data_IF_067523925364
#
_entry.id   IF_067523925364
#
_cell.length_a   1.000
_cell.length_b   1.000
_cell.length_c   1.000
_cell.angle_alpha   90.00
_cell.angle_beta   90.00
_cell.angle_gamma   90.00
#
_symmetry.space_group_name_H-M   'P 1'
#
loop_
_entity.id
_entity.type
_entity.pdbx_description
1 polymer ?
#
# COMPACT_ATOMS: atom_id res chain seq x y z
N UNK A 1 9.65 -14.67 1.44
CA UNK A 1 11.15 -14.31 1.75
C UNK A 1 10.71 -13.83 3.50
N UNK A 2 9.77 -13.09 3.33
CA UNK A 2 10.21 -12.35 5.15
C UNK A 2 10.11 -13.31 6.24
N UNK A 3 9.11 -14.05 6.11
CA UNK A 3 9.07 -15.11 7.19
C UNK A 3 10.31 -16.43 7.48
N UNK A 4 10.62 -16.29 6.61
CA UNK A 4 12.42 -17.39 6.68
C UNK A 4 13.25 -16.38 7.15
N UNK A 5 12.86 -15.68 7.60
CA UNK A 5 14.25 -14.50 8.06
C UNK A 5 14.20 -14.76 9.61
N UNK A 6 15.08 -14.97 10.55
CA UNK A 6 15.15 -14.68 12.12
C UNK A 6 16.67 -14.27 12.11
N UNK A 7 16.93 -13.71 13.57
CA UNK A 7 18.04 -13.03 13.83
C UNK A 7 19.32 -13.41 13.41
N UNK A 8 19.88 -14.71 13.03
CA UNK A 8 20.83 -15.32 13.29
C UNK A 8 21.13 -15.54 11.39
N UNK A 9 20.27 -15.13 10.58
CA UNK A 9 20.46 -15.44 9.01
C UNK A 9 20.39 -13.91 8.29
N UNK A 10 19.76 -12.78 9.16
CA UNK A 10 19.66 -11.53 8.81
C UNK A 10 20.55 -10.55 9.48
N UNK A 11 21.42 -11.00 8.80
CA UNK A 11 23.03 -9.79 9.20
C UNK A 11 22.47 -8.49 8.49
N UNK A 12 21.98 -8.72 7.51
CA UNK A 12 22.30 -7.23 6.51
C UNK A 12 21.64 -5.94 7.20
N UNK A 13 20.27 -6.09 8.19
CA UNK A 13 19.02 -5.08 8.09
C UNK A 13 20.13 -4.98 9.98
N UNK A 14 20.64 -4.05 10.19
CA UNK A 14 21.13 -3.46 11.45
C UNK A 14 19.92 -3.55 12.46
N UNK A 15 18.72 -3.53 12.28
CA UNK A 15 17.54 -3.15 13.02
C UNK A 15 16.75 -4.66 13.63
N UNK A 16 17.35 -5.00 12.52
CA UNK A 16 16.25 -6.30 13.05
C UNK A 16 16.21 -7.22 14.00
N UNK A 17 17.19 -7.20 14.77
CA UNK A 17 17.54 -7.97 15.99
C UNK A 17 16.53 -6.77 17.05
N UNK A 18 16.56 -5.88 17.29
CA UNK A 18 15.87 -4.76 17.79
C UNK A 18 14.31 -5.19 17.48
N UNK A 19 13.93 -5.37 16.36
CA UNK A 19 12.67 -5.52 15.83
C UNK A 19 12.21 -6.91 16.30
N UNK A 20 13.02 -8.14 15.88
CA UNK A 20 12.51 -9.13 16.78
C UNK A 20 12.14 -9.18 18.44
N UNK A 21 13.31 -9.05 19.46
CA UNK A 21 13.23 -8.36 20.88
C UNK A 21 11.97 -8.14 20.80
N UNK A 22 11.43 -6.89 20.34
CA UNK A 22 10.38 -5.79 20.05
C UNK A 22 8.83 -6.53 20.15
N UNK A 23 8.81 -7.37 19.01
CA UNK A 23 8.07 -8.12 18.46
C UNK A 23 7.60 -9.41 19.63
N UNK A 24 8.45 -10.11 19.61
CA UNK A 24 8.21 -11.49 20.77
C UNK A 24 8.57 -11.19 21.89
N UNK A 25 8.89 -9.94 22.66
CA UNK A 25 8.92 -9.68 23.97
C UNK A 25 10.25 -10.25 24.69
N UNK A 26 11.00 -10.31 23.84
CA UNK A 26 12.24 -11.22 24.61
C UNK A 26 13.75 -10.46 24.25
N UNK A 27 14.54 -10.83 24.61
CA UNK A 27 15.85 -10.46 25.14
C UNK A 27 17.05 -11.28 24.26
N UNK A 28 17.74 -10.71 23.18
CA UNK A 28 19.12 -11.64 22.59
C UNK A 28 20.25 -11.42 22.99
N UNK A 29 21.31 -12.41 23.18
CA UNK A 29 22.75 -12.35 24.03
C UNK A 29 23.29 -11.24 23.06
N UNK A 30 23.78 -10.45 23.95
CA UNK A 30 24.49 -9.21 23.48
C UNK A 30 23.22 -8.23 23.14
N UNK A 31 22.45 -7.84 22.97
CA UNK A 31 21.57 -6.68 22.61
C UNK A 31 21.73 -5.96 24.25
N UNK A 32 22.59 -4.65 23.81
CA UNK A 32 21.97 -3.35 24.42
C UNK A 32 20.77 -3.17 25.29
N UNK A 33 21.12 -2.70 26.38
CA UNK A 33 19.90 -2.55 27.77
C UNK A 33 19.47 -3.19 28.59
N UNK A 34 19.75 -3.32 29.67
CA UNK A 34 19.16 -3.94 30.49
C UNK A 34 17.89 -4.79 30.63
N UNK A 35 18.01 -5.92 30.12
CA UNK A 35 16.95 -7.38 30.38
C UNK A 35 17.18 -7.98 31.39
N UNK A 36 16.77 -7.20 32.43
CA UNK A 36 16.28 -7.38 33.91
C UNK A 36 14.51 -8.27 33.74
N UNK A 37 14.26 -9.33 33.48
CA UNK A 37 13.04 -9.78 33.53
C UNK A 37 12.29 -10.67 32.60
N UNK A 38 13.14 -10.29 31.01
CA UNK A 38 12.36 -10.94 29.79
C UNK A 38 13.29 -12.17 29.34
N UNK A 39 12.41 -13.43 29.10
CA UNK A 39 12.65 -14.05 28.74
C UNK A 39 14.05 -14.15 26.95
N UNK A 40 14.93 -15.09 26.79
CA UNK A 40 15.78 -15.54 25.79
C UNK A 40 14.72 -15.39 24.50
N UNK A 41 15.00 -15.18 23.88
CA UNK A 41 14.64 -15.42 22.10
C UNK A 41 15.51 -16.57 21.91
N UNK A 42 14.57 -17.11 20.99
CA UNK A 42 15.47 -18.55 20.50
C UNK A 42 15.56 -18.31 19.03
N UNK A 43 15.23 -17.30 18.35
CA UNK A 43 14.93 -17.29 16.59
C UNK A 43 14.49 -18.33 16.14
N UNK A 44 13.28 -19.25 16.66
CA UNK A 44 12.27 -20.61 16.35
C UNK A 44 11.69 -19.45 16.44
N UNK A 45 10.77 -18.26 16.74
CA UNK A 45 9.67 -17.50 16.69
C UNK A 45 9.50 -17.32 15.63
N UNK A 46 8.06 -17.33 15.22
CA UNK A 46 7.50 -17.42 14.01
C UNK A 46 6.89 -15.92 13.67
N UNK A 47 7.49 -15.35 12.34
CA UNK A 47 7.01 -13.77 12.28
C UNK A 47 5.51 -14.09 11.45
N UNK A 48 5.31 -14.99 11.03
CA UNK A 48 3.64 -15.52 10.57
C UNK A 48 2.71 -15.14 11.97
N UNK A 49 2.85 -14.73 13.46
CA UNK A 49 2.07 -14.84 14.06
C UNK A 49 1.49 -13.52 14.34
N UNK A 50 0.34 -13.09 14.47
CA UNK A 50 -0.05 -11.86 14.20
C UNK A 50 0.19 -10.89 13.40
N UNK A 51 0.92 -11.75 11.98
CA UNK A 51 1.36 -10.80 10.91
C UNK A 51 0.00 -10.04 10.54
N UNK A 52 0.26 -8.47 10.21
CA UNK A 52 -0.97 -7.99 9.34
C UNK A 52 0.11 -7.54 8.22
N UNK A 53 -0.15 -7.62 6.83
CA UNK A 53 0.87 -6.78 5.14
C UNK A 53 0.61 -5.07 5.89
N UNK A 54 1.56 -4.69 5.41
CA UNK A 54 1.40 -3.28 4.92
C UNK A 54 0.98 -3.06 3.77
N UNK A 55 -0.77 -2.49 3.75
CA UNK A 55 -1.21 -2.92 2.80
C UNK A 55 -0.16 -1.83 1.59
N UNK A 56 1.02 -1.03 1.71
CA UNK A 56 1.01 -0.07 0.94
C UNK A 56 2.57 -1.08 0.53
N UNK A 57 2.98 -2.01 0.86
CA UNK A 57 4.40 -2.85 0.07
C UNK A 57 4.03 -3.05 -1.02
N UNK A 58 3.42 -3.08 -2.04
CA UNK A 58 3.31 -2.71 -2.68
C UNK A 58 3.55 -2.11 -4.32
N UNK A 59 3.46 -0.62 -3.29
CA UNK A 59 4.11 0.34 -3.75
C UNK A 59 5.19 0.54 -3.58
N UNK A 60 6.12 0.30 -2.65
CA UNK A 60 7.76 -0.02 -2.37
C UNK A 60 8.61 -0.68 -3.70
N UNK A 61 7.30 -1.84 -3.69
CA UNK A 61 8.06 -3.10 -4.37
C UNK A 61 8.04 -2.29 -6.36
N UNK A 62 7.14 -1.57 -5.95
CA UNK A 62 6.98 -1.05 -7.56
C UNK A 62 8.06 0.16 -8.04
N UNK A 63 7.51 0.76 -6.92
CA UNK A 63 9.25 1.91 -7.02
C UNK A 63 10.66 1.50 -7.59
N UNK A 64 10.91 0.45 -6.27
CA UNK A 64 12.12 -0.20 -7.14
C UNK A 64 12.31 -0.52 -8.34
N UNK A 65 10.65 -1.15 -9.19
CA UNK A 65 10.89 -1.84 -10.20
C UNK A 65 10.84 -0.85 -11.00
N UNK A 66 9.81 0.20 -11.23
CA UNK A 66 10.32 1.47 -11.91
C UNK A 66 11.50 2.10 -11.94
N UNK A 67 12.35 2.10 -11.25
CA UNK A 67 13.92 2.56 -10.95
C UNK A 67 14.81 2.04 -11.71
N UNK A 68 14.61 0.48 -11.36
CA UNK A 68 15.36 -0.68 -12.22
C UNK A 68 15.14 -0.73 -13.67
N UNK A 69 13.72 -0.66 -13.93
CA UNK A 69 13.48 -0.27 -15.31
C UNK A 69 13.94 0.73 -16.37
N UNK A 70 14.02 1.39 -15.94
CA UNK A 70 14.34 3.03 -16.07
C UNK A 70 15.59 2.99 -16.32
N UNK A 71 16.49 2.69 -15.61
CA UNK A 71 17.57 2.23 -15.24
C UNK A 71 18.08 1.25 -16.44
N UNK A 72 17.52 0.25 -16.78
CA UNK A 72 18.04 -0.62 -17.66
C UNK A 72 17.59 -0.01 -19.35
N UNK A 73 16.63 0.85 -19.19
CA UNK A 73 16.47 1.20 -19.94
C UNK A 73 17.11 2.58 -21.26
N UNK A 74 18.06 3.32 -20.02
CA UNK A 74 18.24 4.50 -20.01
C UNK A 74 19.80 3.94 -20.72
N UNK A 75 20.13 2.61 -19.99
CA UNK A 75 21.38 1.69 -20.35
C UNK A 75 21.45 0.99 -21.30
N UNK A 76 20.72 0.46 -21.82
CA UNK A 76 20.21 -0.08 -23.61
C UNK A 76 20.41 1.19 -24.28
N UNK A 77 19.86 2.00 -24.37
CA UNK A 77 20.30 3.21 -25.00
C UNK A 77 21.28 4.33 -25.00
N UNK A 78 22.40 4.02 -23.66
CA UNK A 78 23.51 4.97 -23.92
C UNK A 78 24.74 3.75 -24.19
N UNK A 79 24.79 2.66 -23.93
CA UNK A 79 25.53 1.40 -23.75
C UNK A 79 25.41 0.71 -24.94
N UNK A 80 24.27 0.72 -25.48
CA UNK A 80 23.53 -0.31 -26.34
C UNK A 80 22.91 -1.50 -25.58
N UNK A 81 21.60 -2.22 -26.50
CA UNK A 81 21.16 -3.45 -25.80
C UNK A 81 22.19 -4.70 -25.56
N UNK A 82 22.71 -5.03 -26.13
CA UNK A 82 23.59 -6.18 -26.17
C UNK A 82 25.35 -6.39 -25.08
N UNK A 83 25.22 -4.82 -24.36
CA UNK A 83 26.08 -4.72 -23.65
C UNK A 83 26.09 -4.94 -22.13
N UNK A 84 26.94 -5.50 -21.34
CA UNK A 84 26.89 -6.02 -20.41
C UNK A 84 27.37 -5.08 -19.51
N UNK A 85 26.54 -4.36 -18.25
CA UNK A 85 27.12 -3.87 -17.26
C UNK A 85 26.99 -2.51 -17.55
N UNK A 86 27.53 -1.25 -16.90
CA UNK A 86 28.06 -0.14 -17.21
C UNK A 86 28.76 0.13 -18.29
N UNK A 87 28.42 1.31 -19.10
CA UNK A 87 29.50 2.11 -19.58
C UNK A 87 30.06 3.16 -19.51
N UNK A 88 31.63 3.43 -19.75
CA UNK A 88 31.39 4.69 -19.35
C UNK A 88 31.08 6.37 -19.76
N UNK A 89 30.37 5.81 -20.66
CA UNK A 89 29.31 6.95 -20.75
C UNK A 89 27.88 7.13 -19.83
N UNK A 90 27.73 6.67 -19.35
CA UNK A 90 26.53 6.62 -18.57
C UNK A 90 27.31 7.37 -16.88
N UNK A 91 28.60 7.31 -16.91
CA UNK A 91 29.33 7.73 -15.33
C UNK A 91 30.00 9.15 -15.54
N UNK A 92 29.59 9.95 -14.85
CA UNK A 92 28.36 10.11 -14.08
C UNK A 92 26.75 10.30 -14.53
N UNK A 93 25.89 9.32 -13.94
CA UNK A 93 24.37 9.48 -14.33
C UNK A 93 24.12 10.43 -14.52
N UNK A 94 23.55 11.36 -15.87
CA UNK A 94 23.02 12.36 -15.93
C UNK A 94 21.46 12.49 -15.41
N UNK A 95 20.90 12.73 -13.95
CA UNK A 95 19.62 12.89 -14.19
C UNK A 95 18.88 13.28 -14.40
N UNK A 96 18.84 14.83 -14.82
CA UNK A 96 17.89 15.21 -15.69
C UNK A 96 17.24 14.12 -17.47
N UNK A 97 18.41 13.57 -17.51
CA UNK A 97 18.28 12.18 -18.84
C UNK A 97 17.74 11.60 -18.33
N UNK A 98 17.79 10.98 -16.89
CA UNK A 98 17.67 9.86 -16.23
C UNK A 98 15.90 10.02 -15.35
N UNK A 99 15.48 10.85 -15.40
CA UNK A 99 13.72 11.67 -15.26
C UNK A 99 13.20 11.30 -16.12
N UNK A 100 13.77 11.39 -17.53
CA UNK A 100 12.56 11.37 -18.99
C UNK A 100 12.44 9.69 -18.78
N UNK A 101 13.49 8.59 -18.83
CA UNK A 101 13.49 7.05 -18.69
C UNK A 101 12.03 7.16 -17.30
N UNK A 102 12.51 7.44 -16.37
CA UNK A 102 11.16 6.92 -15.06
C UNK A 102 10.04 7.36 -15.43
N UNK A 103 9.66 8.44 -15.96
CA UNK A 103 8.70 9.42 -16.66
C UNK A 103 7.98 8.12 -17.87
N UNK A 104 8.68 7.57 -18.68
CA UNK A 104 8.47 6.95 -19.91
C UNK A 104 8.17 5.40 -19.46
N UNK A 105 8.85 4.90 -18.25
CA UNK A 105 8.51 3.17 -17.70
C UNK A 105 6.90 2.54 -17.93
N UNK A 106 6.78 1.77 -18.57
CA UNK A 106 6.00 0.62 -18.60
C UNK A 106 6.00 -0.96 -18.57
N UNK A 107 5.69 -1.36 -17.27
CA UNK A 107 5.86 -3.03 -16.98
C UNK A 107 4.87 -3.43 -16.66
N UNK A 108 4.62 -4.37 -16.86
CA UNK A 108 3.55 -5.53 -16.16
C UNK A 108 3.96 -5.77 -14.69
N UNK A 109 2.87 -5.56 -13.50
CA UNK A 109 3.30 -6.14 -12.26
C UNK A 109 2.17 -7.36 -12.27
N UNK A 110 2.41 -7.88 -10.92
CA UNK A 110 1.59 -9.12 -10.81
C UNK A 110 -0.03 -8.55 -10.80
N UNK A 111 -0.82 -9.52 -11.04
CA UNK A 111 -2.10 -9.77 -11.15
C UNK A 111 -2.49 -8.49 -12.29
N UNK A 112 -2.41 -8.54 -13.28
CA UNK A 112 -2.30 -8.29 -14.88
C UNK A 112 -2.34 -6.84 -14.80
N UNK A 113 -1.99 -6.01 -13.70
CA UNK A 113 -1.96 -4.74 -13.07
C UNK A 113 -0.38 -4.08 -14.06
N UNK A 114 -0.71 -2.85 -14.99
CA UNK A 114 0.09 -2.11 -15.34
C UNK A 114 0.56 -1.18 -14.79
N UNK A 115 2.03 -0.58 -14.38
CA UNK A 115 2.84 0.36 -13.81
C UNK A 115 3.00 0.98 -14.97
N UNK A 116 2.83 2.54 -14.97
CA UNK A 116 2.61 3.34 -15.94
C UNK A 116 2.57 4.70 -15.34
N UNK A 117 2.87 6.28 -16.08
CA UNK A 117 2.95 7.07 -15.22
C UNK A 117 2.32 8.35 -16.66
N UNK A 118 1.57 9.17 -16.39
CA UNK A 118 1.30 10.33 -17.02
C UNK A 118 2.31 11.02 -16.96
N UNK A 119 2.00 12.28 -18.21
CA UNK A 119 3.02 13.42 -18.28
C UNK A 119 3.16 14.18 -16.99
N UNK A 120 2.20 14.26 -15.99
CA UNK A 120 3.19 14.80 -14.75
C UNK A 120 3.73 13.84 -13.50
N UNK A 121 3.74 12.61 -14.14
CA UNK A 121 4.71 11.50 -13.58
C UNK A 121 3.74 10.71 -12.09
N UNK A 122 2.40 10.85 -12.81
CA UNK A 122 1.25 10.42 -11.58
C UNK A 122 1.04 8.93 -12.11
N UNK A 123 1.16 7.99 -11.21
CA UNK A 123 0.20 6.45 -11.85
C UNK A 123 -1.20 7.04 -11.25
N UNK A 124 -1.97 5.72 -12.25
CA UNK A 124 -3.53 5.63 -12.99
C UNK A 124 -4.16 6.01 -11.28
N UNK A 125 -5.30 6.33 -11.31
CA UNK A 125 -5.95 5.98 -9.59
C UNK A 125 -6.25 4.54 -9.64
N UNK A 126 -6.54 3.97 -8.62
CA UNK A 126 -6.98 2.50 -8.43
C UNK A 126 -7.60 2.98 -6.36
N UNK A 127 -8.30 2.34 -5.96
CA UNK A 127 -8.62 2.31 -5.07
C UNK A 127 -9.85 1.20 -4.45
N UNK A 128 -9.38 0.28 -3.31
CA UNK A 128 -10.21 -0.29 -3.19
C UNK A 128 -11.04 -0.19 -2.25
N UNK A 129 -12.60 -0.01 -2.35
CA UNK A 129 -13.04 0.30 -1.01
C UNK A 129 -13.84 -0.71 -0.43
N UNK A 130 -13.42 -0.08 1.11
CA UNK A 130 -13.41 -1.28 1.88
C UNK A 130 -14.47 -0.69 3.36
N UNK A 131 -15.03 -1.58 3.73
CA UNK A 131 -16.35 -1.26 4.90
C UNK A 131 -16.16 -2.02 6.19
N UNK A 132 -15.89 -0.78 7.37
CA UNK A 132 -15.78 -1.61 8.58
C UNK A 132 -17.17 -2.40 9.30
N UNK A 133 -16.93 -3.64 9.03
CA UNK A 133 -18.51 -4.33 9.59
C UNK A 133 -18.52 -5.08 10.87
N UNK A 134 -19.36 -5.79 11.52
CA UNK A 134 -19.75 -6.76 12.37
C UNK A 134 -19.39 -7.87 12.00
N UNK A 135 -18.42 -9.09 12.12
CA UNK A 135 -18.58 -10.21 11.80
C UNK A 135 -19.45 -11.34 12.56
N UNK A 136 -20.32 -12.13 11.91
CA UNK A 136 -20.31 -13.42 12.80
C UNK A 136 -20.26 -13.67 14.05
N UNK A 137 -18.97 -13.09 14.34
CA UNK A 137 -17.91 -13.93 15.27
C UNK A 137 -18.08 -12.45 16.85
N UNK A 138 -18.80 -11.66 16.43
CA UNK A 138 -19.13 -10.17 17.56
C UNK A 138 -18.01 -9.79 17.35
N UNK A 139 -16.47 -10.21 16.20
CA UNK A 139 -15.76 -9.04 16.09
C UNK A 139 -16.18 -8.17 14.94
N UNK A 140 -15.64 -6.74 14.81
CA UNK A 140 -14.97 -5.83 13.53
C UNK A 140 -13.83 -6.12 12.76
N UNK A 141 -14.09 -5.94 11.47
CA UNK A 141 -12.80 -5.94 10.62
C UNK A 141 -13.68 -5.64 9.03
N UNK A 142 -12.27 -4.55 8.59
CA UNK A 142 -12.56 -4.15 7.09
C UNK A 142 -12.64 -5.05 6.16
N UNK A 143 -13.59 -4.84 5.84
CA UNK A 143 -14.57 -5.95 4.42
C UNK A 143 -13.90 -5.23 3.07
N UNK A 144 -13.17 -6.12 2.26
CA UNK A 144 -13.29 -5.46 1.01
C UNK A 144 -15.05 -5.35 0.22
N UNK A 145 -14.96 -4.45 -0.46
CA UNK A 145 -16.95 -4.33 -0.80
C UNK A 145 -16.90 -3.76 -2.47
N UNK A 146 -15.59 -3.65 -2.74
CA UNK A 146 -15.48 -2.35 -4.26
C UNK A 146 -14.83 -2.23 -4.34
N UNK A 147 -14.18 -2.12 -5.31
CA UNK A 147 -13.03 -1.47 -6.37
C UNK A 147 -13.39 0.07 -7.21
N UNK A 148 -12.72 1.21 -7.15
CA UNK A 148 -12.74 2.45 -7.68
C UNK A 148 -11.40 2.22 -8.77
N UNK A 149 -11.60 1.94 -10.06
CA UNK A 149 -10.48 1.91 -10.98
C UNK A 149 -11.28 3.26 -12.45
N UNK A 150 -10.09 4.31 -12.02
CA UNK A 150 -10.26 5.08 -13.65
C UNK A 150 -11.49 5.90 -13.99
N UNK A 151 -12.70 6.14 -12.83
CA UNK A 151 -13.77 6.34 -13.13
C UNK A 151 -15.15 5.71 -13.10
N UNK A 152 -14.32 4.25 -13.37
CA UNK A 152 -15.33 2.96 -12.52
C UNK A 152 -15.28 2.97 -11.07
N UNK A 153 -16.80 3.22 -11.18
CA UNK A 153 -17.32 2.19 -9.31
C UNK A 153 -17.74 1.16 -9.69
N UNK A 154 -17.02 -0.39 -8.87
CA UNK A 154 -17.75 -1.15 -8.59
C UNK A 154 -17.55 -1.77 -7.21
N UNK A 155 -19.26 -2.12 -6.90
CA UNK A 155 -19.22 -2.73 -5.28
C UNK A 155 -20.00 -3.98 -6.14
N UNK A 156 -19.47 -4.80 -5.30
CA UNK A 156 -19.83 -6.45 -5.67
C UNK A 156 -21.01 -7.24 -4.32
N UNK A 157 -20.32 -6.26 -3.18
CA UNK A 157 -20.74 -6.86 -1.75
C UNK A 157 -21.02 -5.77 -1.28
N UNK A 158 -22.56 -6.21 -0.02
CA UNK A 158 -23.61 -5.78 0.19
C UNK A 158 -22.65 -4.80 1.92
N UNK A 159 -22.66 -3.51 1.96
CA UNK A 159 -22.29 -2.40 2.79
C UNK A 159 -23.32 -2.51 4.03
N UNK A 160 -22.43 -2.53 5.23
CA UNK A 160 -23.26 -2.54 6.41
C UNK A 160 -23.46 -0.69 6.98
N UNK A 161 -23.75 -0.19 6.41
CA UNK A 161 -24.26 1.30 6.14
C UNK A 161 -25.54 1.57 7.62
N UNK A 162 -25.91 1.08 7.88
CA UNK A 162 -27.21 1.20 9.30
C UNK A 162 -27.32 -0.08 10.30
N UNK A 163 -28.22 0.43 11.01
CA UNK A 163 -28.61 -0.29 11.96
C UNK A 163 -29.03 -1.67 11.86
N UNK A 164 -29.55 -2.52 10.57
CA UNK A 164 -29.73 -3.24 9.78
C UNK A 164 -28.97 -3.23 8.78
N UNK A 165 -28.81 -4.94 8.45
CA UNK A 165 -27.67 -5.21 7.79
C UNK A 165 -29.18 -5.12 6.19
N UNK A 166 -28.09 -4.50 5.61
CA UNK A 166 -28.63 -3.75 4.23
C UNK A 166 -29.41 -2.29 4.01
N UNK A 167 -29.45 -2.01 5.45
CA UNK A 167 -30.20 -0.84 5.37
C UNK A 167 -29.71 0.41 4.88
N UNK A 168 -29.68 1.43 3.79
CA UNK A 168 -28.95 2.37 3.23
C UNK A 168 -29.12 3.92 4.25
N UNK A 169 -28.50 4.65 4.45
CA UNK A 169 -28.70 6.10 5.00
C UNK A 169 -28.56 6.63 4.09
N UNK A 170 -30.01 7.55 4.40
CA UNK A 170 -30.14 8.58 3.73
C UNK A 170 -29.70 10.05 4.06
N UNK A 171 -28.59 10.30 3.56
CA UNK A 171 -28.01 12.00 3.79
C UNK A 171 -28.40 13.37 2.89
N UNK A 172 -29.66 13.55 3.63
CA UNK A 172 -29.49 14.87 2.35
C UNK A 172 -30.52 16.16 3.75
N UNK A 173 -30.51 17.15 3.36
CA UNK A 173 -30.52 18.86 3.75
C UNK A 173 -32.09 18.65 4.17
N UNK A 174 -33.11 18.07 3.16
CA UNK A 174 -34.35 18.55 3.06
C UNK A 174 -35.11 17.18 2.10
N UNK A 175 -35.91 16.31 2.43
CA UNK A 175 -36.45 15.18 2.01
C UNK A 175 -37.00 15.92 0.91
N UNK A 176 -36.99 14.96 -0.28
CA UNK A 176 -38.38 15.42 -1.35
C UNK A 176 -39.47 15.64 -0.86
N UNK A 177 -39.99 17.36 -1.88
CA UNK A 177 -41.57 17.53 -1.29
C UNK A 177 -42.25 15.95 -2.12
N UNK A 178 -43.77 15.91 -1.41
CA UNK A 178 -44.39 15.21 -2.48
C UNK A 178 -44.91 15.95 -3.76
N UNK A 179 -45.41 14.82 -4.87
CA UNK A 179 -45.96 15.67 -5.94
C UNK A 179 -47.15 16.63 -5.48
N UNK A 180 -46.98 17.67 -6.24
CA UNK A 180 -48.07 18.81 -6.61
C UNK A 180 -47.50 20.19 -5.46
N UNK A 181 -46.32 19.16 -4.30
CA UNK A 181 -45.83 20.88 -3.74
C UNK A 181 -44.17 20.95 -3.55
N UNK A 182 -43.76 22.03 -3.85
CA UNK A 182 -42.30 23.03 -3.77
C UNK A 182 -41.88 23.36 -2.83
N UNK A 183 -40.34 22.83 -2.84
CA UNK A 183 -39.28 23.26 -1.93
C UNK A 183 -39.57 24.90 -1.37
N UNK A 184 -39.62 25.57 -0.37
CA UNK A 184 -39.37 26.85 -0.28
C UNK A 184 -38.52 27.36 0.37
N UNK A 185 -37.19 27.71 0.05
CA UNK A 185 -35.54 27.62 0.42
C UNK A 185 -35.81 28.68 1.08
N UNK A 186 -36.03 28.46 2.49
CA UNK A 186 -35.17 29.49 3.64
C UNK A 186 -34.12 30.49 3.13
N UNK A 187 -33.44 31.59 2.78
CA UNK A 187 -31.97 32.06 3.25
C UNK A 187 -31.87 32.04 4.90
N UNK A 188 -31.24 31.02 5.21
CA UNK A 188 -30.35 30.50 6.34
C UNK A 188 -30.19 29.61 7.05
N UNK A 189 -28.85 29.29 7.06
CA UNK A 189 -28.12 28.24 7.73
C UNK A 189 -26.64 28.12 7.60
N UNK A 190 -26.45 29.12 8.70
CA UNK A 190 -25.20 29.59 9.70
C UNK A 190 -24.99 27.47 10.21
N UNK A 191 -23.67 27.13 9.93
CA UNK A 191 -23.38 26.00 10.31
C UNK A 191 -23.11 25.81 11.89
N UNK A 192 -23.94 24.81 12.19
CA UNK A 192 -24.04 24.62 13.99
C UNK A 192 -22.90 23.21 13.70
#
# INVERSE_FOLDING_TARGET
YYFKLNPFNNSRNPWFKEFWQSKFNCSLPGGGKNNTGKRNCTGLEKLSDRYKQDPKLSFVIKAIFTLAHGLNQLRQDVCGRNSVGLCPELFPINGALFKNYLLNVSFAFHDGETVEFDRSGDPPGRYNIMNFQLLPNGSYDYIHVGDWNNGTLNVWRDMQLGKKHGSSVESVCSRPCPPGYYKNIQSGGQEQ
#
